data_IF_665257944233
#
_entry.id   IF_665257944233
#
_cell.length_a   1.000
_cell.length_b   1.000
_cell.length_c   1.000
_cell.angle_alpha   90.00
_cell.angle_beta   90.00
_cell.angle_gamma   90.00
#
_symmetry.space_group_name_H-M   'P 1'
#
loop_
_entity.id
_entity.type
_entity.pdbx_description
1 polymer ?
#
# COMPACT_ATOMS: atom_id res chain seq x y z
N UNK A 1 -45.57 -36.42 -57.03
CA UNK A 1 -44.88 -35.60 -57.40
C UNK A 1 -44.60 -34.63 -55.92
N UNK A 2 -43.91 -34.12 -54.92
CA UNK A 2 -44.05 -33.19 -53.61
C UNK A 2 -43.10 -32.80 -53.68
N UNK A 3 -42.67 -31.74 -53.45
CA UNK A 3 -41.63 -30.53 -53.53
C UNK A 3 -41.10 -31.14 -51.99
N UNK A 4 -39.93 -31.14 -52.16
CA UNK A 4 -38.72 -30.83 -50.64
C UNK A 4 -38.63 -29.68 -50.02
N UNK A 5 -39.20 -29.64 -48.66
CA UNK A 5 -38.40 -28.63 -47.73
C UNK A 5 -37.28 -28.42 -47.50
N UNK A 6 -36.62 -27.71 -47.71
CA UNK A 6 -35.14 -27.10 -47.96
C UNK A 6 -35.17 -26.90 -46.34
N UNK A 7 -34.37 -27.38 -45.37
CA UNK A 7 -34.53 -26.81 -43.90
C UNK A 7 -33.57 -26.23 -43.68
N UNK A 8 -33.28 -24.98 -43.53
CA UNK A 8 -31.97 -23.94 -42.80
C UNK A 8 -32.07 -23.92 -41.95
N UNK A 9 -30.92 -24.75 -41.18
CA UNK A 9 -30.06 -24.50 -40.05
C UNK A 9 -29.16 -23.36 -40.10
N UNK A 10 -30.15 -22.73 -39.04
CA UNK A 10 -29.72 -21.44 -38.61
C UNK A 10 -29.16 -21.58 -37.30
N UNK A 11 -27.85 -21.74 -37.98
CA UNK A 11 -26.61 -21.74 -36.53
C UNK A 11 -26.11 -20.31 -36.17
N UNK A 12 -26.75 -19.87 -34.77
CA UNK A 12 -27.12 -19.25 -34.23
C UNK A 12 -25.84 -19.18 -33.10
N UNK A 13 -24.27 -18.43 -33.73
CA UNK A 13 -22.76 -18.06 -32.41
C UNK A 13 -23.46 -17.03 -31.65
N UNK A 14 -23.39 -17.45 -30.31
CA UNK A 14 -24.02 -16.92 -28.79
C UNK A 14 -22.51 -16.44 -28.35
N UNK A 15 -21.91 -15.39 -29.77
CA UNK A 15 -20.57 -14.28 -29.00
C UNK A 15 -21.00 -14.63 -27.43
N UNK A 16 -20.82 -15.28 -26.50
CA UNK A 16 -20.73 -14.92 -25.35
C UNK A 16 -19.51 -13.71 -24.92
N UNK A 17 -19.93 -12.61 -24.80
CA UNK A 17 -19.32 -11.60 -24.14
C UNK A 17 -18.89 -11.90 -22.95
N UNK A 18 -17.63 -12.15 -22.51
CA UNK A 18 -17.16 -12.70 -21.29
C UNK A 18 -17.02 -10.93 -20.68
N UNK A 19 -17.68 -10.77 -19.97
CA UNK A 19 -17.91 -9.55 -18.78
C UNK A 19 -17.17 -9.71 -18.22
N UNK A 20 -15.48 -9.60 -18.10
CA UNK A 20 -14.90 -9.54 -17.15
C UNK A 20 -15.19 -8.88 -15.92
N UNK A 21 -15.66 -9.28 -14.33
CA UNK A 21 -16.03 -8.02 -13.47
C UNK A 21 -15.01 -7.10 -13.42
N UNK A 22 -15.17 -5.88 -13.13
CA UNK A 22 -14.96 -4.88 -12.77
C UNK A 22 -14.23 -4.86 -11.83
N UNK A 23 -13.12 -4.95 -11.22
CA UNK A 23 -12.69 -5.13 -9.71
C UNK A 23 -12.70 -3.72 -9.55
N UNK A 24 -13.64 -3.79 -8.11
CA UNK A 24 -13.84 -2.37 -7.42
C UNK A 24 -12.02 -2.32 -7.44
N UNK A 25 -11.65 -1.33 -7.81
CA UNK A 25 -10.22 -0.52 -7.31
C UNK A 25 -10.26 0.38 -6.24
N UNK A 26 -9.53 -0.54 -5.15
CA UNK A 26 -9.32 0.21 -3.89
C UNK A 26 -8.62 1.20 -3.82
N UNK A 27 -7.71 1.25 -4.76
CA UNK A 27 -6.36 2.40 -4.66
C UNK A 27 -7.02 3.91 -5.33
N UNK A 28 -6.75 4.81 -5.48
CA UNK A 28 -6.43 6.04 -6.56
C UNK A 28 -5.66 5.24 -7.73
N UNK A 29 -6.38 5.62 -9.02
CA UNK A 29 -5.32 5.43 -10.03
C UNK A 29 -4.25 6.19 -10.15
N UNK A 30 -3.01 5.16 -10.53
CA UNK A 30 -1.70 5.96 -10.17
C UNK A 30 -1.43 7.05 -10.76
N UNK A 31 -2.16 7.15 -11.90
CA UNK A 31 -1.89 9.24 -12.76
C UNK A 31 -2.82 9.84 -11.83
N UNK A 32 -3.37 9.93 -10.73
CA UNK A 32 -3.90 10.66 -9.94
C UNK A 32 -3.23 11.01 -8.38
N UNK A 33 -2.30 9.64 -8.18
CA UNK A 33 -1.28 9.85 -7.07
C UNK A 33 -0.44 11.13 -6.92
N UNK A 34 -0.54 11.65 -5.78
CA UNK A 34 -0.16 12.94 -5.49
C UNK A 34 1.45 12.23 -4.40
N UNK A 35 2.60 12.94 -4.67
CA UNK A 35 3.74 12.29 -3.78
C UNK A 35 3.00 12.65 -2.37
N UNK A 36 3.69 11.85 -1.91
CA UNK A 36 3.71 12.00 -0.26
C UNK A 36 4.92 13.21 0.45
N UNK A 37 4.09 14.12 0.92
CA UNK A 37 5.31 14.82 1.94
C UNK A 37 6.86 14.24 2.15
N UNK A 38 7.62 14.46 2.05
CA UNK A 38 9.00 13.73 2.33
C UNK A 38 9.03 14.29 4.08
N UNK A 39 9.16 13.75 4.86
CA UNK A 39 9.87 14.40 6.54
C UNK A 39 11.37 14.02 7.19
N UNK A 40 11.26 14.39 8.21
CA UNK A 40 12.85 14.15 9.09
C UNK A 40 12.61 13.85 10.09
N UNK A 41 12.31 12.71 10.92
CA UNK A 41 12.24 12.46 12.17
C UNK A 41 12.98 12.10 13.12
N UNK A 42 13.03 11.62 14.42
CA UNK A 42 13.98 10.70 15.43
C UNK A 42 13.06 9.68 15.42
N UNK A 43 13.56 8.48 15.49
CA UNK A 43 13.46 7.29 16.21
C UNK A 43 13.56 6.84 17.67
N UNK A 44 13.02 5.64 18.06
CA UNK A 44 13.70 5.55 19.56
C UNK A 44 15.39 5.41 19.77
N UNK A 45 16.18 5.10 18.76
CA UNK A 45 17.97 4.86 19.08
C UNK A 45 18.01 6.63 18.91
N UNK A 46 17.26 7.99 18.68
CA UNK A 46 17.69 9.29 18.42
C UNK A 46 18.29 9.34 16.61
N UNK A 47 17.83 7.90 15.87
CA UNK A 47 17.57 8.11 14.39
C UNK A 47 17.46 8.37 13.69
N UNK A 48 17.77 9.82 12.98
CA UNK A 48 17.13 10.33 11.85
C UNK A 48 16.64 9.58 10.64
N UNK A 49 15.29 9.52 10.59
CA UNK A 49 14.56 8.66 9.55
C UNK A 49 13.97 9.77 8.63
N UNK A 50 13.85 9.36 7.57
CA UNK A 50 13.00 10.27 6.51
C UNK A 50 12.32 9.34 5.47
N UNK A 51 11.21 9.72 5.11
CA UNK A 51 10.47 8.54 4.26
C UNK A 51 11.16 8.28 2.17
N UNK A 52 11.83 9.62 2.23
CA UNK A 52 12.75 8.85 1.03
C UNK A 52 13.62 8.18 1.61
N UNK A 53 13.95 7.79 2.85
CA UNK A 53 14.78 6.39 2.67
C UNK A 53 13.89 5.04 2.77
N UNK A 54 13.05 5.01 2.28
CA UNK A 54 12.09 3.73 2.12
C UNK A 54 11.86 3.82 -0.16
N UNK A 55 12.13 4.53 -0.56
CA UNK A 55 12.14 5.08 -2.02
C UNK A 55 12.10 3.26 -2.60
N UNK A 56 11.21 2.48 -3.64
CA UNK A 56 11.17 1.86 -4.07
C UNK A 56 10.67 0.56 -3.08
N UNK A 57 9.81 0.85 -2.00
CA UNK A 57 9.36 -0.28 -0.92
C UNK A 57 7.73 0.60 -1.03
N UNK A 58 6.45 -0.40 -0.71
CA UNK A 58 5.54 -0.27 -0.52
C UNK A 58 5.38 0.27 0.95
N UNK A 59 4.97 1.53 1.56
CA UNK A 59 4.62 1.94 3.02
C UNK A 59 3.79 2.26 3.39
N UNK A 60 3.21 1.62 4.65
CA UNK A 60 2.18 2.21 5.29
C UNK A 60 2.55 2.80 6.52
N UNK A 61 2.34 4.10 6.52
CA UNK A 61 2.43 5.14 7.31
C UNK A 61 1.24 5.60 8.28
N UNK A 62 1.33 5.25 9.40
CA UNK A 62 0.26 5.53 10.39
C UNK A 62 0.37 6.37 11.48
N UNK A 63 -0.18 7.21 11.49
CA UNK A 63 -0.45 8.36 12.87
C UNK A 63 -1.16 8.12 14.01
N UNK A 64 -0.54 7.54 14.99
CA UNK A 64 -1.35 6.70 16.64
C UNK A 64 -0.39 7.62 17.60
N UNK A 65 -1.36 7.18 18.74
CA UNK A 65 -0.70 6.99 19.95
C UNK A 65 -1.24 6.63 21.04
N UNK A 66 -0.54 6.41 22.08
CA UNK A 66 -0.77 5.28 23.15
C UNK A 66 -2.40 5.55 23.74
N UNK A 67 -2.82 6.53 23.75
CA UNK A 67 -4.47 6.74 24.27
C UNK A 67 -5.04 6.24 23.34
N UNK A 68 -4.92 6.18 22.07
CA UNK A 68 -5.71 5.93 21.21
C UNK A 68 -6.36 4.53 21.16
N UNK A 69 -7.43 4.29 21.69
CA UNK A 69 -8.22 3.21 21.27
C UNK A 69 -8.06 2.30 20.39
N UNK A 70 -9.06 2.69 19.25
CA UNK A 70 -8.44 1.90 18.03
C UNK A 70 -7.21 2.13 17.48
N UNK A 71 -6.06 2.41 17.66
CA UNK A 71 -4.93 2.38 17.00
C UNK A 71 -4.53 1.36 18.13
N UNK A 72 -4.76 1.01 19.04
CA UNK A 72 -4.46 -0.45 19.16
C UNK A 72 -5.22 -1.36 18.99
N UNK A 73 -6.11 -1.58 18.35
CA UNK A 73 -6.75 -2.22 17.86
C UNK A 73 -6.22 -2.87 16.27
N UNK A 74 -5.33 -1.65 15.21
CA UNK A 74 -5.09 -2.02 14.03
C UNK A 74 -3.39 -2.18 14.28
N UNK A 75 -2.72 -1.96 15.37
CA UNK A 75 -1.25 -2.14 15.48
C UNK A 75 -0.74 -3.57 15.33
N UNK A 76 -1.67 -4.38 15.73
CA UNK A 76 -1.50 -6.06 15.84
C UNK A 76 -1.68 -6.59 14.55
N UNK A 77 -2.34 -6.10 13.78
CA UNK A 77 -2.32 -5.87 12.24
C UNK A 77 -0.98 -5.90 11.83
N UNK A 78 -0.55 -4.49 11.59
CA UNK A 78 0.56 -3.88 11.59
C UNK A 78 1.68 -4.44 11.62
N UNK A 79 2.00 -5.02 12.45
CA UNK A 79 3.23 -6.32 13.18
C UNK A 79 3.14 -7.11 12.31
N UNK A 80 1.54 -8.16 12.23
CA UNK A 80 2.07 -8.89 11.22
C UNK A 80 2.11 -8.82 9.52
N UNK A 81 1.69 -7.54 9.68
CA UNK A 81 2.03 -7.07 7.79
C UNK A 81 3.36 -6.87 7.60
N UNK A 82 4.40 -6.27 9.18
CA UNK A 82 5.33 -6.13 8.58
C UNK A 82 6.49 -7.53 8.70
N UNK A 83 5.92 -8.25 9.30
CA UNK A 83 6.27 -9.31 9.30
C UNK A 83 6.47 -10.47 8.19
N UNK A 84 5.43 -10.67 7.59
CA UNK A 84 4.49 -11.12 6.34
C UNK A 84 5.41 -10.49 5.16
N UNK A 85 5.70 -9.00 5.15
CA UNK A 85 5.95 -8.71 3.99
C UNK A 85 6.66 -7.60 3.46
N UNK A 86 7.83 -7.61 4.71
CA UNK A 86 9.31 -6.94 4.93
C UNK A 86 9.96 -7.47 3.87
N UNK A 87 10.34 -8.55 3.23
CA UNK A 87 10.94 -9.22 2.30
C UNK A 87 10.52 -8.69 0.96
N UNK A 88 9.20 -8.44 1.28
CA UNK A 88 8.84 -8.23 -0.70
C UNK A 88 8.66 -6.41 -0.52
N UNK A 89 10.19 -5.67 -0.18
CA UNK A 89 9.85 -4.50 -0.21
C UNK A 89 9.16 -3.63 0.10
N UNK A 90 8.12 -4.03 1.74
CA UNK A 90 7.02 -3.32 2.26
C UNK A 90 7.59 -2.76 3.28
N UNK A 91 7.24 -1.90 4.33
CA UNK A 91 7.62 -1.46 5.23
C UNK A 91 6.53 -0.59 6.01
N UNK A 92 6.04 -0.79 7.66
CA UNK A 92 5.24 -0.04 8.65
C UNK A 92 6.12 1.36 8.81
N UNK A 93 5.64 2.66 8.99
CA UNK A 93 6.15 3.56 9.23
C UNK A 93 5.17 4.08 10.78
N UNK A 94 5.03 3.61 11.70
CA UNK A 94 4.60 4.47 12.80
C UNK A 94 4.96 5.98 13.34
N UNK A 95 3.83 6.95 13.14
CA UNK A 95 4.17 8.10 13.56
C UNK A 95 3.47 8.33 15.32
N UNK A 96 4.43 8.30 16.64
CA UNK A 96 3.26 8.37 17.50
C UNK A 96 3.25 9.97 17.63
N UNK A 97 1.74 10.38 18.18
CA UNK A 97 1.37 11.66 18.43
C UNK A 97 1.52 11.84 19.85
N UNK A 98 1.90 11.16 20.49
CA UNK A 98 2.03 11.45 22.33
C UNK A 98 2.71 12.67 22.75
N UNK A 99 2.50 13.32 23.55
CA UNK A 99 2.92 14.84 24.68
C UNK A 99 3.88 13.85 25.29
N UNK A 100 3.86 12.90 25.80
CA UNK A 100 4.88 12.32 26.80
C UNK A 100 5.94 11.26 26.23
N UNK A 101 5.94 11.80 24.65
CA UNK A 101 7.23 11.01 24.27
C UNK A 101 7.80 9.70 24.23
N UNK A 102 8.72 9.49 24.80
CA UNK A 102 9.49 7.97 24.31
C UNK A 102 9.18 7.31 25.89
N UNK A 103 8.92 8.14 26.72
CA UNK A 103 8.20 7.87 28.04
C UNK A 103 7.11 6.80 28.27
N UNK A 104 6.71 7.41 27.37
CA UNK A 104 4.97 6.44 26.84
C UNK A 104 5.01 5.21 25.91
N UNK A 105 5.64 5.69 24.71
CA UNK A 105 5.62 4.95 23.91
C UNK A 105 6.50 3.95 24.09
N UNK A 106 7.78 3.99 24.16
CA UNK A 106 8.21 2.42 24.37
C UNK A 106 7.82 1.43 25.50
N UNK A 107 7.05 1.70 26.53
CA UNK A 107 6.89 0.70 26.95
C UNK A 107 5.88 0.32 26.25
N UNK A 108 4.39 0.80 25.29
CA UNK A 108 3.39 0.08 24.61
C UNK A 108 3.85 -0.50 23.49
N UNK A 109 5.39 -0.18 22.82
CA UNK A 109 5.69 -0.44 21.53
C UNK A 109 6.18 -2.47 22.18
N UNK A 110 6.60 -2.55 23.69
CA UNK A 110 7.16 -3.78 24.22
C UNK A 110 5.61 -4.72 24.25
N UNK A 111 4.71 -4.04 24.79
CA UNK A 111 3.51 -4.41 25.39
C UNK A 111 2.61 -5.06 23.94
N UNK A 112 2.75 -4.19 23.10
CA UNK A 112 2.15 -5.30 21.61
C UNK A 112 3.13 -5.11 20.56
N UNK A 113 4.27 -5.83 20.99
CA UNK A 113 5.55 -6.02 19.77
C UNK A 113 5.41 -6.27 18.90
N UNK A 114 5.61 -4.58 18.78
CA UNK A 114 5.57 -3.47 17.73
C UNK A 114 7.14 -3.76 16.82
N UNK A 115 7.33 -4.46 15.72
CA UNK A 115 8.46 -4.76 14.87
C UNK A 115 8.51 -3.97 13.94
N UNK A 116 8.05 -2.77 13.97
CA UNK A 116 8.47 -2.06 12.51
C UNK A 116 8.86 -0.60 13.14
N UNK A 117 9.49 0.45 12.32
CA UNK A 117 9.79 1.45 12.63
C UNK A 117 8.93 2.51 13.84
N UNK A 118 9.26 2.78 14.39
CA UNK A 118 8.42 4.21 15.37
C UNK A 118 9.21 5.16 15.50
N UNK A 119 8.26 6.49 14.91
CA UNK A 119 9.19 8.13 15.34
C UNK A 119 8.05 9.06 16.01
N UNK A 120 8.82 9.87 16.37
CA UNK A 120 7.64 10.64 17.50
C UNK A 120 7.70 11.81 16.36
N UNK A 121 6.20 11.80 16.21
CA UNK A 121 5.93 12.94 15.34
C UNK A 121 5.60 14.76 15.78
N UNK A 122 4.93 15.30 15.38
CA UNK A 122 5.38 17.17 15.55
C UNK A 122 4.02 17.41 14.62
N UNK A 123 3.51 19.05 15.04
CA UNK A 123 2.64 19.56 14.02
C UNK A 123 3.59 19.48 13.07
N UNK A 124 4.16 19.96 12.33
CA UNK A 124 4.95 19.93 11.21
C UNK A 124 4.78 18.73 10.17
N UNK A 125 4.97 17.64 10.93
CA UNK A 125 4.56 16.39 10.31
C UNK A 125 2.74 16.14 9.76
N UNK A 126 2.03 16.66 10.89
CA UNK A 126 0.90 16.33 10.56
C UNK A 126 0.08 17.34 9.69
N UNK A 127 0.88 18.63 9.68
CA UNK A 127 0.51 19.86 8.95
C UNK A 127 0.78 19.39 7.28
N UNK A 128 2.14 18.83 7.18
CA UNK A 128 2.56 18.34 5.94
C UNK A 128 1.62 17.28 4.93
N UNK A 129 0.84 16.07 6.31
CA UNK A 129 -0.18 15.04 5.84
C UNK A 129 -1.45 15.65 6.06
N UNK A 130 -1.54 16.70 5.74
CA UNK A 130 -3.05 17.50 5.15
C UNK A 130 -3.96 17.56 6.86
N UNK A 131 -3.01 18.13 8.06
CA UNK A 131 -3.80 18.17 9.03
C UNK A 131 -4.51 17.05 9.65
N UNK A 132 -3.25 16.22 10.05
CA UNK A 132 -3.98 14.80 10.46
C UNK A 132 -4.51 15.18 12.02
N UNK A 133 -5.57 15.51 11.96
CA UNK A 133 -6.89 15.57 13.36
C UNK A 133 -7.24 14.69 14.22
N UNK A 134 -7.61 13.19 13.56
CA UNK A 134 -7.99 12.20 13.54
C UNK A 134 -7.00 10.95 13.60
N UNK A 135 -7.16 9.91 14.80
CA UNK A 135 -5.99 9.17 14.94
C UNK A 135 -7.15 7.68 15.13
N UNK A 136 -6.90 6.45 14.53
CA UNK A 136 -5.61 6.85 13.33
C UNK A 136 -5.93 7.35 12.13
N UNK A 137 -4.91 7.50 11.50
CA UNK A 137 -4.97 7.73 10.04
C UNK A 137 -3.77 6.98 9.51
N UNK A 138 -4.16 6.26 8.47
CA UNK A 138 -2.70 5.56 7.66
C UNK A 138 -3.39 5.97 6.36
N UNK A 139 -2.07 6.57 5.33
CA UNK A 139 -1.60 6.56 4.79
C UNK A 139 -1.00 6.07 3.75
N UNK A 140 -1.46 4.82 2.64
CA UNK A 140 -0.41 4.05 1.93
C UNK A 140 0.00 4.20 0.64
N UNK A 141 0.94 4.30 0.63
CA UNK A 141 2.27 4.69 -0.14
C UNK A 141 3.39 3.30 -0.98
N UNK A 142 2.62 4.24 -2.62
CA UNK A 142 3.30 2.90 -3.34
C UNK A 142 4.69 3.58 -3.52
N UNK A 143 5.66 2.16 -4.56
CA UNK A 143 7.03 2.36 -4.54
C UNK A 143 7.54 3.46 -5.30
N UNK A 144 6.81 4.47 -5.54
CA UNK A 144 6.97 5.63 -6.42
C UNK A 144 7.17 6.59 -5.43
N UNK A 145 6.48 6.38 -4.04
CA UNK A 145 6.35 7.56 -2.88
C UNK A 145 5.56 8.42 -3.21
N UNK A 146 4.34 8.05 -3.80
CA UNK A 146 3.20 8.66 -3.99
C UNK A 146 1.59 7.99 -3.15
N UNK A 147 1.09 8.61 -2.47
CA UNK A 147 -0.31 8.15 -1.53
C UNK A 147 -1.34 7.33 -2.93
N UNK A 148 -1.18 6.47 -2.85
CA UNK A 148 -2.54 5.05 -3.24
C UNK A 148 -3.39 5.22 -2.75
N UNK A 149 -3.44 5.70 -1.22
CA UNK A 149 -4.58 5.42 -0.14
C UNK A 149 -4.72 6.07 1.25
N UNK A 150 -5.87 6.59 1.33
CA UNK A 150 -5.47 7.44 2.90
C UNK A 150 -7.02 6.32 3.59
N UNK A 151 -6.73 5.78 4.99
CA UNK A 151 -7.43 5.29 6.06
C UNK A 151 -7.59 6.22 6.78
N UNK A 152 -9.09 7.08 6.88
CA UNK A 152 -9.08 7.96 8.54
C UNK A 152 -9.57 7.35 9.49
N UNK A 153 -9.41 6.88 10.50
CA UNK A 153 -10.31 5.98 11.79
C UNK A 153 -9.68 4.51 11.74
N UNK A 154 -10.03 3.97 12.38
CA UNK A 154 -10.06 2.44 12.20
C UNK A 154 -10.62 1.88 11.37
N UNK A 155 -10.32 1.33 10.03
CA UNK A 155 -11.16 0.69 9.11
C UNK A 155 -10.68 -0.89 9.60
N UNK A 156 -11.78 -1.85 8.79
CA UNK A 156 -11.20 -3.03 8.96
C UNK A 156 -9.93 -3.78 7.83
N UNK A 157 -9.39 -5.09 8.82
CA UNK A 157 -8.16 -5.18 8.15
C UNK A 157 -7.97 -5.60 6.98
N UNK A 158 -8.94 -6.26 6.12
CA UNK A 158 -9.12 -6.12 5.13
C UNK A 158 -8.81 -5.18 3.89
N UNK A 159 -8.95 -3.85 4.39
CA UNK A 159 -8.98 -2.79 3.39
C UNK A 159 -7.44 -2.41 3.14
N UNK A 160 -6.82 -2.95 4.50
CA UNK A 160 -5.44 -2.60 4.18
C UNK A 160 -4.76 -3.83 3.03
N UNK A 161 -5.50 -5.19 3.45
CA UNK A 161 -4.88 -6.57 2.55
C UNK A 161 -5.10 -6.10 1.47
N UNK A 162 -5.91 -5.52 0.64
CA UNK A 162 -6.69 -5.59 -0.44
C UNK A 162 -5.98 -4.23 -1.02
N UNK A 163 -5.58 -3.13 -0.47
CA UNK A 163 -4.54 -1.72 -0.77
C UNK A 163 -3.44 -2.72 -1.13
N UNK A 164 -2.79 -3.20 -0.56
CA UNK A 164 -1.00 -4.17 -0.07
C UNK A 164 -1.26 -5.45 -1.26
N UNK A 165 -2.35 -5.86 -2.10
CA UNK A 165 -2.23 -6.94 -2.71
C UNK A 165 -2.41 -6.00 -4.19
N UNK A 166 -3.10 -5.01 -4.43
CA UNK A 166 -2.93 -4.19 -5.49
C UNK A 166 -1.97 -3.87 -5.78
N UNK A 167 -1.15 -3.49 -4.70
CA UNK A 167 -0.07 -2.77 -5.20
C UNK A 167 1.11 -3.92 -5.49
N UNK A 168 1.16 -4.73 -4.52
CA UNK A 168 2.17 -5.55 -4.72
C UNK A 168 1.72 -6.32 -6.05
N UNK A 169 0.82 -6.94 -7.06
CA UNK A 169 0.79 -6.78 -8.59
C UNK A 169 0.66 -5.93 -9.23
N UNK A 170 0.91 -4.72 -9.10
CA UNK A 170 1.13 -3.48 -9.82
C UNK A 170 2.66 -3.60 -10.33
N UNK A 171 3.27 -4.27 -9.18
CA UNK A 171 4.74 -4.10 -9.54
C UNK A 171 5.49 -5.18 -10.12
N UNK A 172 4.70 -6.45 -9.97
CA UNK A 172 5.00 -7.76 -10.41
C UNK A 172 5.20 -7.11 -12.26
N UNK A 173 4.25 -6.62 -12.84
CA UNK A 173 3.66 -6.13 -14.16
C UNK A 173 4.72 -5.25 -15.00
N UNK A 174 5.41 -4.29 -13.93
CA UNK A 174 6.22 -3.85 -14.12
C UNK A 174 7.67 -4.23 -14.62
N UNK A 175 8.26 -5.14 -13.61
CA UNK A 175 9.34 -5.95 -13.67
C UNK A 175 9.14 -6.77 -15.11
N UNK A 176 8.30 -7.39 -15.31
CA UNK A 176 7.56 -8.34 -16.24
C UNK A 176 7.83 -7.67 -17.83
N UNK A 177 7.53 -6.37 -17.84
CA UNK A 177 7.56 -6.03 -19.62
C UNK A 177 8.57 -5.03 -19.85
N UNK A 178 9.55 -5.07 -18.52
CA UNK A 178 10.65 -4.58 -19.08
C UNK A 178 12.16 -5.76 -19.17
N UNK A 179 12.13 -6.72 -18.90
CA UNK A 179 12.81 -7.90 -19.47
C UNK A 179 12.28 -8.71 -21.11
N UNK A 180 10.25 -8.05 -21.12
CA UNK A 180 10.40 -8.55 -22.44
C UNK A 180 10.69 -8.01 -23.48
N UNK A 181 11.45 -6.76 -23.65
CA UNK A 181 11.75 -5.52 -24.46
C UNK A 181 13.33 -5.02 -24.93
N UNK A 182 13.94 -5.98 -24.33
CA UNK A 182 15.57 -6.12 -25.02
C UNK A 182 15.59 -7.21 -26.05
N UNK A 183 15.86 -6.60 -27.82
CA UNK A 183 16.08 -7.33 -28.60
C UNK A 183 17.43 -8.02 -28.78
N UNK A 184 18.17 -9.32 -28.52
CA UNK A 184 19.02 -9.97 -28.57
C UNK A 184 19.74 -8.93 -29.54
N UNK A 185 20.81 -8.19 -29.82
CA UNK A 185 21.97 -7.57 -30.96
C UNK A 185 22.54 -9.14 -31.17
N UNK A 186 22.09 -9.66 -32.07
CA UNK A 186 23.22 -10.83 -32.83
C UNK A 186 24.38 -10.10 -33.10
N UNK A 187 25.50 -10.39 -32.20
CA UNK A 187 26.48 -10.48 -32.87
C UNK A 187 27.13 -10.85 -34.28
N UNK A 188 27.42 -10.66 -35.47
CA UNK A 188 27.26 -11.08 -36.50
C UNK A 188 29.56 -11.20 -36.34
N UNK A 189 29.73 -12.57 -36.01
CA UNK A 189 31.79 -12.76 -35.94
C UNK A 189 31.69 -12.56 -37.73
N UNK A 190 32.84 -12.19 -38.38
CA UNK A 190 33.55 -12.12 -39.48
C UNK A 190 34.53 -12.68 -39.37
#
# INVERSE_FOLDING_TARGET
>A
MGPRLIQTLILSLFLGACSSPVKKAFLKPEKERKSAPDFSLRDSDGRTVRLSDYRGKVVLLNFWATWCSPCRFEIPWFVQFERQHKDQGFAVIGISMDDEGWAAVKPFMEELGINYRVLMGNDTVTLLYGGVDSLPTSFVIDRAGKVANVHIGLVSKSHYENDLKELFQSSAQHTGARLAGHPAVAVRAE
#
